data_IF_629532935418
#
_entry.id   IF_629532935418
#
_cell.length_a   1.000
_cell.length_b   1.000
_cell.length_c   1.000
_cell.angle_alpha   90.00
_cell.angle_beta   90.00
_cell.angle_gamma   90.00
#
_symmetry.space_group_name_H-M   'P 1'
#
loop_
_entity.id
_entity.type
_entity.pdbx_description
1 polymer ?
#
# COMPACT_ATOMS: atom_id res chain seq x y z
N UNK A 1 7.95 -18.48 -5.12
CA UNK A 1 6.80 -18.27 -5.59
C UNK A 1 6.54 -18.69 -7.00
N UNK A 2 5.45 -19.71 -7.21
CA UNK A 2 5.01 -19.77 -8.48
C UNK A 2 4.36 -19.32 -9.39
N UNK A 3 4.60 -19.03 -10.43
CA UNK A 3 3.26 -18.39 -11.35
C UNK A 3 2.62 -18.90 -12.39
N UNK A 4 1.28 -18.47 -12.40
CA UNK A 4 0.59 -19.39 -12.82
C UNK A 4 -0.08 -18.64 -14.17
N UNK A 5 -0.59 -19.36 -15.50
CA UNK A 5 -1.51 -18.43 -16.05
C UNK A 5 -2.94 -18.37 -15.84
N UNK A 6 -3.59 -17.22 -15.71
CA UNK A 6 -4.45 -16.36 -15.68
C UNK A 6 -5.12 -16.03 -17.13
N UNK A 7 -6.51 -15.84 -17.17
CA UNK A 7 -7.15 -15.34 -17.98
C UNK A 7 -8.11 -14.34 -17.24
N UNK A 8 -7.45 -13.25 -18.13
CA UNK A 8 -8.16 -11.62 -18.05
C UNK A 8 -9.43 -11.36 -18.38
N UNK A 9 -10.22 -11.27 -18.18
CA UNK A 9 -11.49 -10.58 -18.66
C UNK A 9 -11.78 -9.07 -18.43
N UNK A 10 -12.60 -8.59 -19.47
CA UNK A 10 -12.82 -7.42 -19.73
C UNK A 10 -14.02 -7.00 -20.82
N UNK A 11 -14.85 -6.03 -20.85
CA UNK A 11 -16.29 -5.76 -21.06
C UNK A 11 -15.55 -4.65 -22.51
N UNK A 12 -15.65 -5.04 -23.47
CA UNK A 12 -14.87 -4.62 -24.76
C UNK A 12 -15.43 -3.09 -25.06
N UNK A 13 -14.95 -2.14 -24.95
CA UNK A 13 -15.20 -0.95 -25.71
C UNK A 13 -16.20 -0.30 -26.49
N UNK A 14 -16.18 -1.42 -27.44
CA UNK A 14 -16.54 -1.07 -28.98
C UNK A 14 -17.67 -1.96 -29.17
N UNK A 15 -18.01 -3.05 -28.53
CA UNK A 15 -19.92 -3.84 -29.24
C UNK A 15 -19.89 -4.39 -27.97
N UNK A 16 -19.10 -4.14 -26.36
CA UNK A 16 -19.82 -4.76 -24.84
C UNK A 16 -19.68 -5.63 -24.82
N UNK A 17 -19.23 -7.08 -25.99
CA UNK A 17 -19.28 -8.48 -25.50
C UNK A 17 -17.73 -8.89 -24.61
N UNK A 18 -17.11 -9.59 -24.02
CA UNK A 18 -16.45 -10.01 -23.51
C UNK A 18 -15.22 -9.80 -24.26
N UNK A 19 -13.95 -9.33 -23.97
CA UNK A 19 -12.57 -9.46 -24.25
C UNK A 19 -11.30 -9.89 -23.55
N UNK A 20 -10.80 -10.90 -23.80
CA UNK A 20 -9.75 -11.34 -22.87
C UNK A 20 -8.26 -11.83 -23.18
N UNK A 21 -7.62 -11.60 -21.91
CA UNK A 21 -6.02 -11.51 -22.27
C UNK A 21 -5.27 -12.41 -21.21
N UNK A 22 -4.24 -12.92 -21.39
CA UNK A 22 -3.41 -13.90 -20.59
C UNK A 22 -2.48 -13.69 -19.97
N UNK A 23 -2.35 -13.71 -18.40
CA UNK A 23 -1.62 -13.15 -18.11
C UNK A 23 -0.57 -14.13 -17.07
N UNK A 24 0.44 -14.00 -16.39
CA UNK A 24 1.28 -14.63 -15.53
C UNK A 24 0.85 -13.86 -14.21
N UNK A 25 0.52 -14.33 -13.30
CA UNK A 25 0.68 -14.04 -11.90
C UNK A 25 0.99 -15.11 -10.86
N UNK A 26 1.93 -14.67 -9.96
CA UNK A 26 1.86 -14.95 -8.44
C UNK A 26 0.85 -15.41 -7.73
N UNK A 27 0.49 -16.57 -8.29
CA UNK A 27 -0.41 -17.44 -7.72
C UNK A 27 -0.39 -18.27 -6.35
N UNK A 28 -0.86 -18.37 -5.09
CA UNK A 28 -0.89 -19.60 -4.07
C UNK A 28 -1.39 -20.68 -4.74
N UNK A 29 -0.77 -21.65 -4.05
CA UNK A 29 -0.59 -22.98 -4.55
C UNK A 29 -2.06 -23.59 -4.75
N UNK A 30 -3.28 -22.90 -3.55
CA UNK A 30 -4.67 -23.60 -3.62
C UNK A 30 -5.98 -22.74 -3.96
N UNK A 31 -5.09 -21.26 -4.51
CA UNK A 31 -6.12 -20.52 -4.94
C UNK A 31 -6.80 -20.96 -6.44
N UNK A 32 -8.19 -20.65 -6.27
CA UNK A 32 -9.06 -21.56 -7.53
C UNK A 32 -9.31 -19.45 -8.16
N UNK A 33 -8.20 -19.65 -9.26
CA UNK A 33 -9.20 -18.89 -10.23
C UNK A 33 -8.01 -19.20 -11.88
N UNK A 34 -8.71 -19.59 -12.38
CA UNK A 34 -8.81 -19.45 -14.30
C UNK A 34 -8.58 -18.38 -14.81
N UNK A 35 -9.64 -17.35 -14.66
CA UNK A 35 -10.37 -15.96 -15.06
C UNK A 35 -10.59 -15.18 -13.83
N UNK A 36 -9.90 -13.97 -14.19
CA UNK A 36 -9.98 -12.69 -13.40
C UNK A 36 -10.97 -11.62 -13.94
N UNK A 37 -12.29 -11.24 -13.64
CA UNK A 37 -13.13 -10.54 -14.13
C UNK A 37 -12.82 -9.19 -13.71
N UNK A 38 -12.11 -8.05 -14.47
CA UNK A 38 -11.78 -6.53 -13.95
C UNK A 38 -12.70 -5.52 -14.43
N UNK A 39 -14.03 -6.43 -14.82
CA UNK A 39 -15.50 -5.35 -14.70
C UNK A 39 -15.99 -5.36 -13.28
N UNK A 40 -16.01 -6.73 -12.55
CA UNK A 40 -15.78 -6.69 -10.97
C UNK A 40 -15.23 -6.70 -9.90
N UNK A 41 -14.57 -5.41 -10.11
CA UNK A 41 -13.10 -4.96 -8.93
C UNK A 41 -13.65 -5.26 -7.54
N UNK A 42 -14.58 -5.02 -7.72
CA UNK A 42 -15.28 -5.09 -5.68
C UNK A 42 -15.32 -6.77 -5.32
N UNK A 43 -15.39 -7.64 -6.56
CA UNK A 43 -15.66 -9.07 -6.19
C UNK A 43 -13.83 -9.19 -6.35
N UNK A 44 -13.16 -8.92 -7.07
CA UNK A 44 -11.38 -8.89 -7.56
C UNK A 44 -10.99 -8.58 -6.09
N UNK A 45 -11.01 -7.71 -5.29
CA UNK A 45 -10.64 -7.15 -4.01
C UNK A 45 -11.05 -7.63 -2.99
N UNK A 46 -12.15 -8.14 -2.70
CA UNK A 46 -12.87 -9.24 -2.02
C UNK A 46 -11.85 -10.49 -1.65
N UNK A 47 -11.78 -10.99 -2.52
CA UNK A 47 -11.28 -12.48 -2.88
C UNK A 47 -10.10 -12.92 -3.16
N UNK A 48 -9.24 -12.01 -3.58
CA UNK A 48 -7.49 -11.85 -3.49
C UNK A 48 -6.74 -11.13 -2.88
N UNK A 49 -5.66 -11.59 -2.62
CA UNK A 49 -4.45 -11.13 -1.44
C UNK A 49 -4.21 -9.91 -2.23
N UNK A 50 -3.54 -8.54 -1.17
CA UNK A 50 -2.83 -7.51 -1.27
C UNK A 50 -1.88 -7.23 -2.50
N UNK A 51 -1.14 -8.26 -2.24
CA UNK A 51 -0.06 -8.71 -3.08
C UNK A 51 -0.22 -9.17 -4.35
N UNK A 52 -1.25 -9.97 -5.05
CA UNK A 52 -2.19 -10.54 -6.15
C UNK A 52 -2.59 -9.15 -6.77
N UNK A 53 -3.15 -8.31 -6.11
CA UNK A 53 -3.66 -7.06 -6.78
C UNK A 53 -2.49 -5.89 -7.30
N UNK A 54 -1.63 -6.13 -6.70
CA UNK A 54 -0.59 -4.77 -6.99
C UNK A 54 0.45 -5.62 -7.87
N UNK A 55 0.15 -6.68 -7.90
CA UNK A 55 0.84 -7.82 -9.45
C UNK A 55 0.19 -8.02 -10.42
N UNK A 56 -1.34 -7.14 -10.38
CA UNK A 56 -2.10 -7.48 -11.55
C UNK A 56 -2.11 -6.08 -11.99
N UNK A 57 -1.92 -5.06 -11.34
CA UNK A 57 -2.04 -3.50 -11.45
C UNK A 57 -0.65 -3.51 -12.25
N UNK A 58 0.10 -4.08 -11.94
CA UNK A 58 1.48 -3.56 -12.36
C UNK A 58 1.92 -4.26 -13.70
N UNK A 59 0.58 -5.34 -14.14
CA UNK A 59 1.09 -6.04 -15.64
C UNK A 59 -0.34 -5.16 -16.76
N UNK A 60 -1.40 -5.29 -16.44
CA UNK A 60 -2.17 -4.96 -16.75
C UNK A 60 -1.88 -4.11 -17.76
N UNK A 61 -1.00 -2.55 -17.57
CA UNK A 61 -0.68 -1.91 -19.02
C UNK A 61 -0.22 -2.71 -20.45
N UNK A 62 0.51 -3.65 -19.64
CA UNK A 62 1.51 -4.48 -20.61
C UNK A 62 0.61 -5.59 -21.56
N UNK A 63 -0.90 -5.42 -21.04
CA UNK A 63 -1.71 -6.86 -21.65
C UNK A 63 -2.62 -6.28 -22.56
N UNK A 64 -2.27 -6.49 -23.84
CA UNK A 64 -3.53 -6.28 -25.20
C UNK A 64 -4.53 -7.49 -24.73
N UNK A 65 -6.04 -6.94 -24.35
CA UNK A 65 -7.23 -7.66 -24.70
C UNK A 65 -7.54 -8.09 -26.41
N UNK A 66 -8.34 -9.14 -26.40
CA UNK A 66 -9.02 -9.30 -27.79
C UNK A 66 -10.05 -9.69 -27.57
N UNK A 67 -11.29 -8.74 -28.03
CA UNK A 67 -12.39 -9.40 -28.33
C UNK A 67 -12.99 -10.25 -29.32
N UNK A 68 -13.76 -11.36 -28.23
CA UNK A 68 -13.90 -12.24 -28.90
C UNK A 68 -15.25 -12.25 -29.96
N UNK A 69 -15.81 -11.06 -30.19
CA UNK A 69 -17.31 -10.81 -31.23
C UNK A 69 -16.42 -9.80 -32.37
N UNK A 70 -15.89 -8.80 -31.74
CA UNK A 70 -15.39 -8.00 -33.03
C UNK A 70 -14.02 -8.14 -33.58
N UNK A 71 -13.44 -9.15 -32.69
CA UNK A 71 -11.64 -8.91 -32.86
C UNK A 71 -10.72 -7.57 -32.54
N UNK A 72 -11.65 -6.62 -32.31
CA UNK A 72 -10.62 -5.70 -31.91
C UNK A 72 -9.81 -5.97 -30.89
N UNK A 73 -8.89 -5.28 -30.64
CA UNK A 73 -7.83 -5.73 -29.66
C UNK A 73 -6.93 -4.02 -29.62
N UNK A 74 -7.64 -4.00 -27.50
CA UNK A 74 -7.41 -3.06 -26.79
C UNK A 74 -6.86 -2.79 -25.66
N UNK A 75 -5.90 -2.13 -25.18
CA UNK A 75 -5.22 -2.02 -23.81
C UNK A 75 -5.88 -1.31 -22.48
N UNK A 76 -5.31 -1.82 -21.80
CA UNK A 76 -6.05 -0.86 -20.53
C UNK A 76 -5.03 0.22 -20.29
N UNK A 77 -5.78 1.61 -20.47
CA UNK A 77 -4.71 2.73 -20.16
C UNK A 77 -4.66 2.96 -18.71
N UNK A 78 -3.15 3.26 -18.50
CA UNK A 78 -3.28 3.80 -16.70
C UNK A 78 -3.82 5.23 -16.10
N UNK A 79 -4.78 5.62 -16.85
CA UNK A 79 -5.11 6.82 -16.52
C UNK A 79 -5.82 7.09 -15.12
N UNK A 80 -6.63 5.57 -15.11
CA UNK A 80 -7.32 5.11 -13.62
C UNK A 80 -6.58 4.73 -12.39
N UNK A 81 -4.95 4.48 -12.48
CA UNK A 81 -4.10 3.85 -11.49
C UNK A 81 -4.16 5.10 -10.95
N UNK A 82 -3.57 6.46 -11.35
CA UNK A 82 -3.64 7.88 -10.84
C UNK A 82 -4.87 7.76 -9.63
N UNK A 83 -6.19 8.15 -10.10
CA UNK A 83 -7.23 8.52 -9.46
C UNK A 83 -7.24 6.99 -8.34
N UNK A 84 -7.18 5.85 -8.90
CA UNK A 84 -7.32 4.80 -7.75
C UNK A 84 -6.38 4.81 -6.39
N UNK A 85 -5.14 4.93 -7.36
CA UNK A 85 -3.73 5.35 -5.72
C UNK A 85 -4.42 6.70 -4.92
N UNK A 86 -4.92 8.06 -5.83
CA UNK A 86 -5.48 8.72 -5.19
C UNK A 86 -6.50 8.61 -4.22
N UNK A 87 -7.24 8.02 -4.43
CA UNK A 87 -8.24 7.91 -3.64
C UNK A 87 -7.72 6.56 -2.70
N UNK A 88 -7.17 5.55 -3.23
CA UNK A 88 -6.48 4.66 -2.05
C UNK A 88 -5.52 5.84 -0.75
N UNK A 89 -4.97 6.71 -1.28
CA UNK A 89 -4.59 7.52 0.21
C UNK A 89 -5.48 8.31 0.63
N UNK A 90 -6.37 9.19 -0.43
CA UNK A 90 -7.49 9.63 0.18
C UNK A 90 -8.39 8.76 1.57
N UNK A 91 -8.72 7.60 1.23
CA UNK A 91 -9.33 6.65 2.33
C UNK A 91 -8.51 6.41 3.41
N UNK A 92 -7.23 6.67 3.37
CA UNK A 92 -6.10 6.47 4.69
C UNK A 92 -6.25 6.76 6.02
N UNK A 93 -7.12 6.13 6.78
CA UNK A 93 -7.60 7.28 8.33
C UNK A 93 -6.33 7.40 8.99
N UNK A 94 -5.60 8.09 9.51
CA UNK A 94 -4.90 7.54 10.61
C UNK A 94 -5.29 6.51 11.88
N UNK A 95 -4.61 5.61 11.74
CA UNK A 95 -4.75 4.77 12.91
C UNK A 95 -4.35 5.15 14.38
N UNK A 96 -5.35 5.13 14.96
CA UNK A 96 -4.51 5.95 16.26
C UNK A 96 -3.72 4.67 17.03
N UNK A 97 -2.48 5.18 17.78
CA UNK A 97 -1.47 4.36 18.06
C UNK A 97 -2.12 3.63 19.10
N UNK A 98 -2.04 2.45 18.82
CA UNK A 98 -2.81 1.20 19.91
C UNK A 98 -1.55 0.90 20.89
N UNK A 99 -2.16 1.71 21.59
CA UNK A 99 -1.89 1.21 23.55
C UNK A 99 -1.40 -0.30 23.38
N UNK A 100 -0.17 -0.56 23.92
CA UNK A 100 0.42 -1.86 24.27
C UNK A 100 -0.11 -2.36 25.10
N UNK A 101 -0.98 -3.60 24.76
CA UNK A 101 -1.38 -5.04 25.42
C UNK A 101 -0.32 -5.08 26.91
N UNK A 102 -0.21 -4.11 27.81
CA UNK A 102 -0.10 -4.93 28.76
C UNK A 102 -0.15 -6.31 29.10
N UNK A 103 0.82 -7.32 28.84
CA UNK A 103 0.44 -8.16 29.30
C UNK A 103 1.25 -8.39 30.55
N UNK A 104 -0.17 -8.49 31.90
CA UNK A 104 0.02 -7.86 33.20
C UNK A 104 1.71 -9.27 33.52
N UNK A 105 2.04 -8.88 33.61
CA UNK A 105 3.65 -9.76 34.38
C UNK A 105 3.39 -9.44 36.21
N UNK A 106 2.33 -10.82 36.12
CA UNK A 106 2.52 -11.58 37.48
C UNK A 106 3.76 -11.17 38.07
N UNK A 107 3.69 -10.21 38.87
CA UNK A 107 4.87 -10.22 40.04
C UNK A 107 4.78 -10.78 40.78
N UNK A 108 5.60 -11.72 41.70
CA UNK A 108 5.10 -12.24 42.80
C UNK A 108 5.66 -10.91 44.03
N UNK A 109 4.03 -11.05 44.91
CA UNK A 109 4.43 -10.49 45.59
C UNK A 109 5.18 -10.10 46.69
N UNK A 110 6.34 -9.95 46.89
CA UNK A 110 7.80 -9.78 47.52
C UNK A 110 7.49 -8.29 48.72
N UNK A 111 6.52 -8.51 49.57
CA UNK A 111 7.04 -7.81 51.03
C UNK A 111 8.18 -7.54 51.81
N UNK A 112 8.59 -6.26 51.64
CA UNK A 112 9.92 -5.76 52.90
C UNK A 112 10.15 -4.37 52.39
N UNK A 113 10.01 -3.61 53.14
CA UNK A 113 10.00 -2.20 53.89
C UNK A 113 10.75 -1.25 53.12
N UNK A 114 10.69 0.04 53.40
CA UNK A 114 11.29 1.24 53.12
C UNK A 114 12.69 1.73 52.98
N UNK A 115 13.53 1.83 52.35
CA UNK A 115 14.06 3.42 52.92
C UNK A 115 15.07 3.82 51.92
N UNK A 116 14.79 5.32 51.37
CA UNK A 116 15.48 6.53 51.03
C UNK A 116 15.45 6.65 49.72
N UNK A 117 15.13 7.74 49.18
CA UNK A 117 15.70 8.32 47.40
C UNK A 117 17.19 8.92 47.36
N UNK A 118 16.79 9.48 46.44
CA UNK A 118 17.17 9.02 44.57
C UNK A 118 18.41 9.39 44.04
N UNK A 119 18.78 8.71 42.19
CA UNK A 119 19.47 9.30 41.63
C UNK A 119 18.64 9.04 39.96
N UNK A 120 18.43 9.79 39.76
CA UNK A 120 18.33 10.37 37.83
C UNK A 120 19.08 9.54 37.21
N UNK A 121 18.73 8.77 35.97
CA UNK A 121 19.31 8.64 35.31
C UNK A 121 18.71 9.07 33.71
N UNK A 122 19.25 10.33 32.60
CA UNK A 122 18.55 10.23 31.88
C UNK A 122 18.55 9.30 30.92
N UNK A 123 17.67 8.96 30.16
CA UNK A 123 17.85 7.86 28.91
C UNK A 123 17.43 9.02 27.95
N UNK A 124 18.23 8.60 26.77
CA UNK A 124 18.51 9.39 25.92
C UNK A 124 17.22 9.74 24.84
N UNK A 125 17.52 11.28 25.20
CA UNK A 125 16.18 12.54 24.50
C UNK A 125 16.42 12.10 22.79
N UNK A 126 16.35 11.74 22.47
CA UNK A 126 15.97 11.61 21.11
C UNK A 126 15.61 12.66 19.86
N UNK A 127 14.59 13.71 20.87
CA UNK A 127 13.55 14.75 20.37
C UNK A 127 14.34 15.96 20.43
N UNK A 128 15.71 16.15 20.53
CA UNK A 128 16.21 17.99 20.63
C UNK A 128 17.01 18.29 19.55
N UNK A 129 17.80 17.37 18.69
CA UNK A 129 18.94 17.98 17.57
C UNK A 129 18.28 17.74 15.69
N UNK A 130 16.51 18.41 15.95
CA UNK A 130 16.39 18.51 14.20
C UNK A 130 15.45 20.04 14.06
N UNK A 131 15.89 20.97 14.62
CA UNK A 131 15.46 22.15 14.63
C UNK A 131 15.89 23.37 14.65
N UNK A 132 17.50 23.55 14.29
CA UNK A 132 18.26 24.53 14.72
C UNK A 132 18.98 25.01 13.44
N UNK A 133 18.93 24.80 12.34
CA UNK A 133 19.70 25.13 11.10
C UNK A 133 19.15 25.87 10.00
N UNK A 134 17.82 26.37 10.05
CA UNK A 134 17.16 27.89 9.62
C UNK A 134 16.66 28.55 10.06
N UNK A 135 17.34 29.97 9.69
CA UNK A 135 17.07 31.22 10.25
C UNK A 135 17.70 31.51 11.81
N UNK A 136 19.22 32.26 11.23
CA UNK A 136 19.50 34.17 11.33
C UNK A 136 20.80 34.43 11.00
N UNK A 137 20.53 34.80 10.08
CA UNK A 137 21.65 36.05 9.47
C UNK A 137 22.52 37.63 10.49
N UNK A 138 23.81 37.85 10.41
CA UNK A 138 23.48 38.70 9.32
C UNK A 138 24.74 38.67 8.10
N UNK A 139 24.51 39.93 7.16
CA UNK A 139 23.99 40.76 6.55
C UNK A 139 25.67 42.26 7.25
N UNK A 140 25.89 42.36 6.27
CA UNK A 140 26.80 43.78 5.98
C UNK A 140 28.51 43.88 5.12
N UNK A 141 28.36 44.11 3.95
CA UNK A 141 28.12 45.63 4.00
C UNK A 141 28.67 46.12 2.25
N UNK A 142 27.38 46.77 1.41
CA UNK A 142 28.00 48.06 0.89
C UNK A 142 28.15 48.52 -0.46
N UNK A 143 28.28 49.44 -1.28
CA UNK A 143 27.99 49.24 -2.69
C UNK A 143 28.65 50.12 -3.77
N UNK A 144 28.22 50.84 -4.49
CA UNK A 144 28.63 51.87 -5.64
C UNK A 144 30.10 51.08 -6.42
N UNK A 145 30.10 51.77 -7.50
CA UNK A 145 28.95 52.34 -8.80
C UNK A 145 28.99 52.41 -10.41
#
# INVERSE_FOLDING_TARGET
MRSHSILLSKTCPYCGARAKAEARLPVPAHAPAPEFNLDNLAGLVRNQSLSQLLALVELLPYKTFTCAKCGAEFRLESHSVKDLVGNMLGSMQPAPPRKPVSVGSHAPKRTRKAAATPAAAPGPDWEAESLDAVVHAPADTKPET
#
